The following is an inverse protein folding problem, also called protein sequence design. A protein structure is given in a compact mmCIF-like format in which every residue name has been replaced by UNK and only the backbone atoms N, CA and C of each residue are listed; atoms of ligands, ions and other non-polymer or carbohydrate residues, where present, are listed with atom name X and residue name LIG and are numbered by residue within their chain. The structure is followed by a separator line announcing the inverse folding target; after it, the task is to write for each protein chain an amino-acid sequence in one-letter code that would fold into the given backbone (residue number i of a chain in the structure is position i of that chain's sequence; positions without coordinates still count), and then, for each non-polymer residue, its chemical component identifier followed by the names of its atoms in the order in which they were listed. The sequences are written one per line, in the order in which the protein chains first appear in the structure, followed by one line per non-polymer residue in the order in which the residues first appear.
data_IF_808178364228
#
_entry.id   IF_808178364228
#
_cell.length_a   1.000
_cell.length_b   1.000
_cell.length_c   1.000
_cell.angle_alpha   90.00
_cell.angle_beta   90.00
_cell.angle_gamma   90.00
#
_symmetry.space_group_name_H-M   'P 1'
#
loop_
_entity.id
_entity.type
_entity.pdbx_description
1 polymer ?
#
# COMPACT_ATOMS: atom_id res chain seq x y z
N UNK A 1 -25.54 10.48 -24.89
CA UNK A 1 -24.65 9.77 -26.20
C UNK A 1 -23.17 10.42 -25.79
N UNK A 2 -22.83 11.54 -25.02
CA UNK A 2 -21.52 11.97 -24.38
C UNK A 2 -21.22 11.33 -23.75
N UNK A 3 -21.97 10.65 -22.51
CA UNK A 3 -21.23 10.21 -21.30
C UNK A 3 -20.47 8.87 -21.89
N UNK A 4 -21.10 7.78 -22.93
CA UNK A 4 -20.39 7.02 -22.98
C UNK A 4 -19.06 6.78 -23.80
N UNK A 5 -18.45 8.54 -24.30
CA UNK A 5 -17.10 8.72 -24.85
C UNK A 5 -16.59 9.37 -23.55
N UNK A 6 -16.74 9.55 -22.57
CA UNK A 6 -15.89 10.33 -21.33
C UNK A 6 -15.78 9.21 -20.84
N UNK A 7 -15.94 7.72 -20.77
CA UNK A 7 -15.50 6.52 -19.73
C UNK A 7 -13.75 6.34 -20.13
N UNK A 8 -13.48 5.70 -19.03
CA UNK A 8 -12.06 5.25 -19.53
C UNK A 8 -12.24 3.78 -19.30
N UNK A 9 -11.97 3.40 -20.90
CA UNK A 9 -11.94 2.52 -21.69
C UNK A 9 -11.51 0.69 -20.97
N UNK A 10 -11.46 0.85 -19.80
CA UNK A 10 -11.06 -0.47 -18.90
C UNK A 10 -11.49 -0.21 -17.80
N UNK A 11 -11.87 0.68 -17.09
CA UNK A 11 -12.45 0.58 -15.21
C UNK A 11 -13.64 1.34 -15.60
N UNK A 12 -14.17 1.38 -16.79
CA UNK A 12 -15.62 1.93 -16.76
C UNK A 12 -16.27 2.63 -15.66
N UNK A 13 -15.93 3.89 -16.04
CA UNK A 13 -15.69 5.36 -14.54
C UNK A 13 -15.79 6.11 -15.63
N UNK A 14 -16.53 7.32 -15.04
CA UNK A 14 -16.86 8.53 -15.94
C UNK A 14 -15.44 9.23 -15.57
N UNK A 15 -14.31 9.69 -16.18
CA UNK A 15 -13.61 10.58 -15.96
C UNK A 15 -13.51 12.06 -14.84
N UNK A 16 -14.50 12.28 -14.37
CA UNK A 16 -14.73 13.47 -13.48
C UNK A 16 -14.45 12.34 -12.26
N UNK A 17 -14.87 11.39 -11.75
CA UNK A 17 -14.76 10.58 -10.57
C UNK A 17 -13.49 9.98 -10.44
N UNK A 18 -13.32 9.49 -11.86
CA UNK A 18 -11.65 8.65 -11.76
C UNK A 18 -10.80 9.81 -11.63
N UNK A 19 -10.56 11.41 -12.35
CA UNK A 19 -9.54 12.25 -11.55
C UNK A 19 -9.86 12.60 -10.33
N UNK A 20 -11.19 12.33 -9.73
CA UNK A 20 -11.49 12.54 -7.87
C UNK A 20 -10.56 11.27 -7.24
N UNK A 21 -10.67 10.06 -7.32
CA UNK A 21 -10.04 8.74 -7.64
C UNK A 21 -8.25 8.90 -7.39
N UNK A 22 -8.18 9.76 -8.35
CA UNK A 22 -6.91 9.52 -8.51
C UNK A 22 -5.61 10.58 -7.94
N UNK A 23 -6.95 12.01 -6.98
CA UNK A 23 -6.36 12.74 -6.37
C UNK A 23 -6.56 12.28 -5.13
N UNK A 24 -7.39 11.43 -4.55
CA UNK A 24 -7.69 11.01 -3.18
C UNK A 24 -6.60 10.19 -3.11
N UNK A 25 -6.06 8.73 -4.16
CA UNK A 25 -5.27 8.00 -3.78
C UNK A 25 -3.74 9.05 -3.74
N UNK A 26 -3.54 9.87 -4.33
CA UNK A 26 -2.04 10.68 -3.97
C UNK A 26 -2.18 10.93 -2.71
N UNK A 27 -3.41 11.55 -2.19
CA UNK A 27 -3.57 12.04 -0.77
C UNK A 27 -3.39 10.91 -0.13
N UNK A 28 -4.13 9.51 -0.21
CA UNK A 28 -3.47 8.54 0.84
C UNK A 28 -2.58 7.93 0.74
N UNK A 29 -1.84 8.35 0.02
CA UNK A 29 -0.48 7.43 -0.45
C UNK A 29 0.36 8.59 0.43
N UNK A 30 0.74 10.15 0.31
CA UNK A 30 1.07 10.98 0.94
C UNK A 30 0.98 10.71 2.77
N UNK A 31 -0.47 10.62 2.77
CA UNK A 31 -0.96 10.15 4.41
C UNK A 31 -0.30 8.88 4.87
N UNK A 32 -0.13 7.62 4.35
CA UNK A 32 0.07 6.61 4.54
C UNK A 32 2.11 6.35 4.67
N UNK A 33 2.53 7.88 3.93
CA UNK A 33 3.83 7.82 4.49
C UNK A 33 4.30 8.76 5.23
N UNK A 34 2.90 9.58 5.69
CA UNK A 34 3.28 10.29 6.57
C UNK A 34 3.12 9.81 8.00
N UNK A 35 2.59 9.28 8.51
CA UNK A 35 2.20 8.29 9.60
C UNK A 35 2.81 7.18 9.72
N UNK A 36 3.30 6.34 8.84
CA UNK A 36 3.80 5.42 8.71
C UNK A 36 2.61 4.05 8.31
N UNK A 37 3.20 3.72 7.84
CA UNK A 37 2.45 2.23 7.04
C UNK A 37 1.96 1.41 7.50
N UNK A 38 2.33 0.89 8.72
CA UNK A 38 1.50 -0.01 9.73
C UNK A 38 0.55 0.47 10.44
N UNK A 39 0.80 1.84 10.88
CA UNK A 39 -0.44 2.46 11.34
C UNK A 39 -1.71 3.18 10.39
N UNK A 40 -1.23 3.20 9.15
CA UNK A 40 -1.74 3.82 8.37
C UNK A 40 -2.87 2.00 7.46
N UNK A 41 -2.29 0.73 8.07
CA UNK A 41 -2.46 -0.40 7.83
C UNK A 41 -3.80 -0.87 8.97
N UNK A 42 -2.87 -0.28 10.07
CA UNK A 42 -3.88 -0.70 11.64
C UNK A 42 -5.16 0.29 10.94
N UNK A 43 -5.09 1.84 11.03
CA UNK A 43 -6.35 2.62 10.90
C UNK A 43 -7.29 1.98 9.25
N UNK A 44 -6.75 1.33 8.41
CA UNK A 44 -7.50 0.46 7.46
C UNK A 44 -8.40 -0.50 8.61
N UNK A 45 -7.94 -1.62 9.03
CA UNK A 45 -8.44 -2.51 10.19
C UNK A 45 -9.79 -2.18 10.57
N UNK A 46 -9.30 -0.86 11.53
CA UNK A 46 -10.44 -0.97 12.50
C UNK A 46 -11.48 -0.40 11.62
N UNK A 47 -11.57 0.74 10.39
CA UNK A 47 -12.56 1.25 9.00
C UNK A 47 -13.24 -0.43 8.63
N UNK A 48 -12.46 -0.94 8.85
CA UNK A 48 -12.91 -2.19 7.74
C UNK A 48 -13.98 -3.17 9.20
N UNK A 49 -13.28 -3.21 10.68
CA UNK A 49 -13.73 -3.99 11.54
C UNK A 49 -14.96 -3.01 11.84
N UNK A 50 -15.23 -2.26 11.84
CA UNK A 50 -16.79 -1.03 12.25
C UNK A 50 -17.29 -1.42 11.08
N UNK A 51 -17.16 -1.43 9.81
CA UNK A 51 -17.64 -1.65 8.72
C UNK A 51 -18.54 -2.73 8.63
N UNK A 52 -17.78 -4.23 8.93
CA UNK A 52 -18.39 -5.15 8.98
C UNK A 52 -18.96 -5.45 10.66
N UNK A 53 -18.69 -5.01 11.33
CA UNK A 53 -19.78 -4.77 12.52
C UNK A 53 -21.04 -4.13 12.81
N UNK A 54 -20.92 -2.98 11.83
CA UNK A 54 -22.38 -2.37 11.55
C UNK A 54 -23.11 -3.29 10.68
N UNK A 55 -22.32 -3.69 10.36
CA UNK A 55 -23.26 -5.23 8.81
C UNK A 55 -23.65 -5.95 9.36
N UNK A 56 -23.25 -6.60 10.42
CA UNK A 56 -23.88 -7.93 11.40
C UNK A 56 -25.04 -7.00 12.56
N UNK A 57 -24.49 -6.01 12.96
CA UNK A 57 -25.82 -5.95 13.85
C UNK A 57 -26.89 -5.34 13.01
N UNK A 58 -26.98 -4.41 11.65
CA UNK A 58 -28.04 -4.26 10.91
C UNK A 58 -28.87 -5.85 10.11
N UNK A 59 -28.04 -6.98 10.48
CA UNK A 59 -28.81 -8.46 10.19
C UNK A 59 -29.38 -8.86 11.18
N UNK A 60 -29.09 -8.27 12.50
CA UNK A 60 -29.83 -8.87 14.01
C UNK A 60 -31.03 -7.97 14.35
N UNK A 61 -30.62 -6.59 14.12
CA UNK A 61 -31.77 -5.44 14.70
C UNK A 61 -32.59 -5.03 13.99
N UNK A 62 -32.56 -5.48 12.07
CA UNK A 62 -33.35 -4.79 10.98
C UNK A 62 -33.13 -3.79 10.60
N UNK A 63 -33.45 -3.31 9.94
CA UNK A 63 -32.98 -2.09 8.88
C UNK A 63 -33.61 -0.94 9.91
N UNK A 64 -32.56 -0.18 9.50
CA UNK A 64 -32.47 1.23 10.43
C UNK A 64 -33.67 2.00 9.85
N UNK A 65 -34.90 2.69 9.74
CA UNK A 65 -35.74 3.33 9.21
C UNK A 65 -35.00 4.34 8.53
N UNK A 66 -35.27 4.27 7.11
CA UNK A 66 -34.67 5.55 6.47
C UNK A 66 -32.81 5.19 5.87
N UNK A 67 -32.36 3.96 5.96
CA UNK A 67 -30.83 3.25 5.42
C UNK A 67 -31.39 1.49 4.94
N UNK A 68 -31.53 2.03 3.67
CA UNK A 68 -31.51 0.32 3.27
C UNK A 68 -30.06 -0.32 4.07
N UNK A 69 -31.09 -1.15 4.38
CA UNK A 69 -29.85 -2.50 4.59
C UNK A 69 -28.69 -2.52 4.29
N UNK A 70 -27.27 -2.49 4.61
CA UNK A 70 -26.03 -3.54 3.95
C UNK A 70 -25.49 -2.34 3.04
N UNK A 71 -26.19 -1.46 3.03
CA UNK A 71 -25.95 -0.26 2.00
C UNK A 71 -24.14 0.83 3.05
N UNK A 72 -24.92 1.15 4.25
CA UNK A 72 -24.12 1.69 4.71
C UNK A 72 -22.67 0.81 5.07
N UNK A 73 -22.89 -0.73 5.73
CA UNK A 73 -22.30 -1.33 6.11
C UNK A 73 -20.78 -1.94 4.86
N UNK A 74 -21.42 -1.80 3.69
CA UNK A 74 -20.67 -1.58 2.44
C UNK A 74 -19.89 -0.22 2.04
N UNK A 75 -20.31 0.85 2.52
CA UNK A 75 -19.76 1.94 2.21
C UNK A 75 -18.95 2.17 2.83
N UNK A 76 -19.03 1.59 4.95
CA UNK A 76 -18.08 2.22 5.40
C UNK A 76 -16.54 1.19 4.89
N UNK A 77 -17.16 0.09 4.63
CA UNK A 77 -15.68 -1.04 5.04
C UNK A 77 -15.19 -0.72 2.91
N UNK A 78 -16.24 -0.99 1.64
CA UNK A 78 -15.59 -0.43 0.52
C UNK A 78 -15.36 0.94 0.12
N UNK A 79 -15.48 1.60 0.68
CA UNK A 79 -15.14 3.23 0.06
C UNK A 79 -14.82 4.08 1.01
N UNK A 80 -14.43 3.75 2.90
CA UNK A 80 -13.53 3.77 2.87
C UNK A 80 -12.77 3.01 3.54
N UNK A 81 -12.89 2.07 4.06
CA UNK A 81 -11.66 0.94 4.80
C UNK A 81 -10.75 0.49 3.25
N UNK A 82 -11.32 -0.04 2.70
CA UNK A 82 -10.70 -0.14 1.16
C UNK A 82 -10.72 0.98 -0.33
N UNK A 83 -11.36 2.16 0.25
CA UNK A 83 -11.78 3.37 -0.42
C UNK A 83 -9.94 3.77 -0.79
N UNK A 84 -10.19 5.04 -1.82
CA UNK A 84 -9.25 5.59 -2.43
C UNK A 84 -8.24 6.36 -1.52
N UNK A 85 -8.56 6.98 -0.14
CA UNK A 85 -7.56 7.40 0.64
C UNK A 85 -7.13 6.08 1.38
N UNK A 86 -7.76 5.16 2.53
CA UNK A 86 -7.27 4.94 3.19
C UNK A 86 -6.74 2.85 2.76
N UNK A 87 -7.50 2.97 1.60
CA UNK A 87 -7.14 1.21 1.14
C UNK A 87 -5.55 0.93 1.35
N UNK A 88 -5.15 -0.34 1.11
CA UNK A 88 -4.17 -1.04 1.60
C UNK A 88 -3.39 -0.94 0.81
N UNK A 89 -3.82 -1.18 -0.33
CA UNK A 89 -2.98 -0.82 -2.26
C UNK A 89 -3.02 0.89 -2.34
N UNK A 90 -3.19 1.58 -1.24
CA UNK A 90 -2.98 3.25 -1.95
C UNK A 90 -2.19 3.60 -0.49
N UNK A 91 -2.24 3.44 1.11
CA UNK A 91 -1.92 4.05 2.17
C UNK A 91 -1.15 3.43 2.82
N UNK A 92 -1.09 2.01 2.23
CA UNK A 92 -0.28 1.01 3.26
C UNK A 92 0.74 1.13 2.04
N UNK A 93 0.58 0.70 0.63
CA UNK A 93 1.49 0.77 -0.41
C UNK A 93 2.46 1.66 -0.34
N UNK A 94 1.93 3.24 -0.37
CA UNK A 94 2.58 4.23 -0.37
C UNK A 94 3.50 4.78 0.66
N UNK A 95 3.40 4.23 2.11
CA UNK A 95 4.40 4.07 3.47
C UNK A 95 5.39 3.10 3.12
N UNK A 96 5.09 1.71 2.96
CA UNK A 96 6.27 0.86 2.64
C UNK A 96 7.14 1.31 1.35
N UNK A 97 6.36 1.69 0.15
CA UNK A 97 7.28 2.69 -0.45
C UNK A 97 7.91 3.67 0.00
N UNK A 98 7.69 4.64 0.26
CA UNK A 98 8.24 5.54 1.51
C UNK A 98 9.19 5.46 1.95
N UNK A 99 8.92 4.17 2.77
CA UNK A 99 10.11 3.70 3.83
C UNK A 99 11.40 2.90 3.01
N UNK A 100 11.06 2.32 2.13
CA UNK A 100 12.07 1.92 1.14
C UNK A 100 12.70 3.26 1.00
N UNK A 101 12.32 3.91 0.40
CA UNK A 101 12.81 5.15 -0.64
C UNK A 101 13.96 5.91 0.57
N UNK A 102 13.02 6.19 1.98
CA UNK A 102 13.90 6.53 3.15
C UNK A 102 14.98 6.17 3.55
N UNK A 103 15.22 4.95 3.76
CA UNK A 103 16.14 3.84 3.79
C UNK A 103 17.22 3.99 2.52
N UNK A 104 17.11 4.51 1.47
CA UNK A 104 17.72 4.45 0.59
C UNK A 104 18.90 5.73 0.36
N UNK A 105 17.99 6.77 0.80
CA UNK A 105 17.98 7.75 0.25
C UNK A 105 18.48 8.54 1.73
N UNK A 106 17.81 8.23 2.89
CA UNK A 106 18.00 9.04 4.22
C UNK A 106 18.42 7.88 5.31
N UNK A 107 19.95 7.34 5.51
CA UNK A 107 20.04 6.54 6.42
C UNK A 107 20.14 6.78 7.40
N UNK A 108 20.23 8.22 7.78
CA UNK A 108 20.81 8.80 8.96
C UNK A 108 19.26 9.18 9.67
N UNK A 109 18.32 9.15 9.22
CA UNK A 109 17.17 9.21 9.58
C UNK A 109 16.71 8.24 10.44
N UNK A 110 17.74 6.96 10.22
CA UNK A 110 16.98 5.55 11.23
C UNK A 110 17.59 5.99 12.41
N UNK A 111 16.06 5.81 13.56
CA UNK A 111 16.35 5.90 14.92
C UNK A 111 17.47 5.16 15.92
N UNK A 112 17.57 5.20 16.36
CA UNK A 112 19.10 5.26 17.27
C UNK A 112 18.34 3.45 17.96
N UNK A 113 17.48 3.17 17.95
CA UNK A 113 16.39 1.43 17.97
C UNK A 113 15.72 1.65 16.77
N UNK A 114 15.84 1.91 15.84
CA UNK A 114 15.22 1.36 14.74
C UNK A 114 15.55 -0.47 13.96
N UNK A 115 16.94 -0.08 14.57
CA UNK A 115 17.35 -1.50 14.45
C UNK A 115 17.98 -1.61 13.17
N UNK A 116 18.48 -2.58 12.65
CA UNK A 116 19.01 -3.30 11.42
C UNK A 116 18.87 -3.19 9.94
N UNK A 117 17.72 -2.72 9.42
CA UNK A 117 17.08 -1.99 8.37
C UNK A 117 15.94 -0.62 8.26
N UNK A 118 16.32 0.20 8.54
CA UNK A 118 15.52 1.09 8.43
C UNK A 118 14.47 1.43 7.41
N UNK A 119 15.09 0.96 5.87
CA UNK A 119 14.31 0.62 4.68
C UNK A 119 12.95 -0.36 4.99
N UNK A 120 12.60 -1.54 6.06
CA UNK A 120 11.83 -2.13 6.25
C UNK A 120 11.17 -1.49 7.94
N UNK A 121 11.61 -0.56 8.32
CA UNK A 121 10.42 -0.10 9.44
C UNK A 121 9.41 0.15 8.66
N UNK A 122 8.25 -0.06 8.64
CA UNK A 122 7.18 -0.04 8.69
C UNK A 122 5.92 0.88 9.47
N UNK A 123 7.06 1.55 10.47
CA UNK A 123 6.19 2.07 11.85
C UNK A 123 6.92 3.34 11.91
N UNK A 124 7.94 3.93 11.37
CA UNK A 124 8.31 5.11 11.26
C UNK A 124 7.40 5.63 10.63
N UNK A 125 7.29 7.22 11.24
CA UNK A 125 6.26 8.73 10.51
C UNK A 125 6.81 9.20 10.00
N UNK A 126 7.22 9.64 8.60
CA UNK A 126 7.93 10.58 7.87
C UNK A 126 7.13 11.83 7.86
N UNK A 127 6.30 12.34 8.74
CA UNK A 127 6.12 14.04 8.73
C UNK A 127 5.06 14.32 7.94
N UNK A 128 6.42 15.63 7.23
CA UNK A 128 5.63 16.74 6.49
C UNK A 128 6.60 16.40 5.22
N UNK A 129 7.54 15.63 5.71
CA UNK A 129 9.23 15.52 4.31
C UNK A 129 8.69 15.48 3.31
N UNK A 130 8.42 16.13 2.36
CA UNK A 130 8.16 16.48 0.80
C UNK A 130 8.51 15.32 0.09
N UNK A 131 9.54 15.12 -0.07
CA UNK A 131 9.76 14.16 -1.26
C UNK A 131 9.44 12.66 -0.82
N UNK A 132 9.65 12.35 0.70
CA UNK A 132 9.21 10.64 1.35
C UNK A 132 7.90 11.27 0.80
N UNK A 133 6.85 11.93 1.19
CA UNK A 133 5.93 11.85 0.66
C UNK A 133 5.01 11.48 -0.83
N UNK A 134 5.87 12.73 -1.27
CA UNK A 134 5.88 12.31 -2.56
C UNK A 134 5.73 11.28 -3.63
N UNK A 135 6.89 10.05 -2.79
CA UNK A 135 6.98 8.65 -3.20
C UNK A 135 5.66 8.05 -2.62
N UNK A 136 5.69 7.94 -1.31
CA UNK A 136 4.08 7.80 -0.97
C UNK A 136 3.05 8.07 -2.22
N UNK A 137 2.95 9.47 -2.32
CA UNK A 137 1.46 9.78 -3.11
C UNK A 137 1.58 8.80 -4.60
N UNK A 138 2.82 8.68 -5.28
CA UNK A 138 2.81 8.22 -6.22
C UNK A 138 2.77 6.87 -6.42
N UNK A 139 3.23 6.14 -5.18
CA UNK A 139 2.83 4.75 -5.20
C UNK A 139 1.03 4.46 -4.26
N UNK A 140 0.89 5.25 -4.10
CA UNK A 140 -0.54 5.19 -4.03
C UNK A 140 -1.25 5.17 -5.08
N UNK A 141 -0.81 6.02 -6.16
CA UNK A 141 -1.55 5.87 -7.81
C UNK A 141 -1.07 4.96 -8.16
N UNK A 142 0.13 4.31 -8.13
CA UNK A 142 0.44 3.31 -8.80
C UNK A 142 -0.64 2.20 -8.21
N UNK A 143 -0.61 1.73 -6.86
CA UNK A 143 -1.07 0.97 -6.63
C UNK A 143 -3.08 0.89 -6.37
N UNK A 144 -3.41 1.84 -6.36
CA UNK A 144 -4.95 2.46 -6.79
C UNK A 144 -5.52 2.07 -8.19
N UNK A 145 -4.07 2.04 -9.38
CA UNK A 145 -4.29 2.09 -11.17
C UNK A 145 -4.34 0.38 -10.79
N UNK A 146 -3.02 -0.17 -10.45
CA UNK A 146 -3.23 -1.66 -10.53
C UNK A 146 -4.81 -2.54 -10.17
N UNK A 147 -5.00 -2.12 -9.52
CA UNK A 147 -6.38 -2.68 -8.71
C UNK A 147 -7.39 -2.29 -9.27
N UNK A 148 -7.48 -0.84 -9.97
CA UNK A 148 -9.02 -0.74 -11.23
C UNK A 148 -8.78 -1.44 -12.27
N UNK A 149 -7.66 -1.21 -12.73
CA UNK A 149 -7.37 -2.02 -14.15
C UNK A 149 -7.16 -3.67 -14.08
N UNK A 150 -7.08 -4.27 -12.77
CA UNK A 150 -7.26 -5.69 -12.91
C UNK A 150 -8.17 -5.70 -13.00
N UNK A 151 -9.13 -5.21 -11.45
CA UNK A 151 -10.66 -5.62 -11.61
C UNK A 151 -11.36 -5.15 -12.93
N UNK A 152 -11.20 -4.27 -13.60
CA UNK A 152 -11.66 -3.79 -14.92
C UNK A 152 -11.09 -4.55 -15.99
N UNK A 153 -10.29 -5.39 -16.40
CA UNK A 153 -9.71 -6.49 -17.32
C UNK A 153 -10.71 -7.55 -16.99
N UNK A 154 -10.84 -8.13 -15.33
CA UNK A 154 -11.46 -9.33 -15.13
C UNK A 154 -13.03 -9.02 -15.45
N UNK A 155 -13.74 -8.14 -14.97
CA UNK A 155 -15.13 -7.32 -14.91
C UNK A 155 -15.65 -7.25 -16.00
N UNK A 156 -15.01 -6.06 -16.71
CA UNK A 156 -15.46 -5.35 -17.70
C UNK A 156 -14.93 -5.79 -19.15
N UNK A 157 -13.83 -6.42 -19.41
CA UNK A 157 -13.13 -6.98 -20.39
C UNK A 157 -13.34 -8.70 -20.67
N UNK A 158 -12.73 -9.32 -19.98
CA UNK A 158 -13.25 -10.76 -19.90
C UNK A 158 -14.50 -11.13 -19.22
N UNK A 159 -15.48 -10.45 -18.75
CA UNK A 159 -16.95 -10.81 -17.68
C UNK A 159 -16.71 -11.76 -16.71
N UNK A 160 -15.76 -12.04 -16.48
CA UNK A 160 -15.26 -13.11 -15.13
C UNK A 160 -15.09 -12.63 -13.89
N UNK A 161 -15.77 -13.49 -12.97
CA UNK A 161 -15.59 -13.20 -11.46
C UNK A 161 -13.93 -13.06 -11.23
N UNK A 162 -13.25 -11.89 -10.41
CA UNK A 162 -11.86 -12.26 -10.23
C UNK A 162 -11.55 -13.23 -9.46
N UNK A 163 -10.53 -13.28 -9.98
CA UNK A 163 -9.83 -14.96 -9.53
C UNK A 163 -9.46 -15.07 -7.97
N UNK A 164 -9.09 -13.81 -7.46
CA UNK A 164 -8.33 -13.23 -6.03
C UNK A 164 -9.14 -11.76 -5.77
N UNK A 165 -8.42 -11.40 -4.43
CA UNK A 165 -8.62 -10.19 -4.54
C UNK A 165 -7.04 -9.43 -4.90
N UNK A 166 -7.61 -8.23 -5.73
CA UNK A 166 -6.49 -7.43 -6.22
C UNK A 166 -6.34 -6.68 -5.41
N UNK A 167 -6.95 -6.26 -4.07
CA UNK A 167 -6.13 -5.25 -3.22
C UNK A 167 -5.07 -5.47 -3.20
N UNK A 168 -5.01 -7.14 -2.61
CA UNK A 168 -3.67 -7.86 -1.90
C UNK A 168 -2.70 -7.92 -2.87
N UNK A 169 -2.62 -8.37 -4.04
CA UNK A 169 -2.18 -8.50 -5.14
C UNK A 169 -1.50 -7.49 -5.70
N UNK A 170 -2.27 -6.00 -5.27
CA UNK A 170 -1.63 -5.06 -5.66
C UNK A 170 -0.96 -4.62 -4.49
N UNK A 171 -0.84 -4.36 -3.36
CA UNK A 171 0.09 -4.53 -2.25
C UNK A 171 1.24 -5.01 -2.27
N UNK A 172 1.21 -6.39 -2.51
CA UNK A 172 2.08 -7.21 -2.93
C UNK A 172 2.91 -6.90 -4.21
N UNK A 173 2.51 -6.59 -5.17
CA UNK A 173 3.25 -5.90 -7.03
C UNK A 173 4.28 -4.65 -6.59
N UNK A 174 3.27 -3.64 -5.95
CA UNK A 174 3.79 -2.37 -5.77
C UNK A 174 4.79 -2.66 -4.73
N UNK A 175 4.75 -3.71 -3.57
CA UNK A 175 5.86 -3.90 -2.84
C UNK A 175 7.42 -4.42 -3.44
N UNK A 176 6.88 -5.23 -4.16
CA UNK A 176 7.98 -5.97 -5.90
C UNK A 176 8.49 -4.16 -6.35
N UNK A 177 7.85 -3.89 -6.53
CA UNK A 177 7.99 -2.90 -7.76
C UNK A 177 8.98 -2.20 -6.79
N UNK A 178 8.58 -1.49 -5.52
CA UNK A 178 9.65 -0.65 -5.17
C UNK A 178 11.03 -1.02 -4.54
N UNK A 179 11.39 -2.48 -4.84
CA UNK A 179 12.81 -2.76 -4.82
C UNK A 179 13.84 -2.38 -6.04
N UNK A 180 12.98 -2.59 -7.10
CA UNK A 180 14.06 -1.98 -8.06
C UNK A 180 14.09 -0.70 -8.41
N UNK A 181 12.77 0.00 -8.20
CA UNK A 181 13.00 1.14 -8.90
C UNK A 181 13.88 1.95 -7.46
N UNK A 182 13.81 1.66 -6.02
CA UNK A 182 15.21 2.52 -5.43
C UNK A 182 16.45 1.55 -5.14
N UNK A 183 16.67 0.74 -6.31
CA UNK A 183 17.80 0.11 -6.06
C UNK A 183 18.37 -1.19 -5.61
N UNK A 184 17.21 -2.01 -4.86
CA UNK A 184 17.18 -2.87 -3.80
C UNK A 184 17.01 -4.36 -4.39
N UNK A 185 17.70 -5.25 -4.46
CA UNK A 185 17.37 -6.60 -5.16
C UNK A 185 16.32 -7.44 -4.96
N UNK A 186 15.55 -7.63 -5.90
CA UNK A 186 14.20 -8.17 -5.90
C UNK A 186 14.22 -9.45 -4.88
N UNK A 187 15.45 -10.42 -5.51
CA UNK A 187 15.81 -11.16 -3.82
C UNK A 187 16.74 -11.39 -3.88
N UNK A 188 16.68 -11.16 -2.68
CA UNK A 188 17.59 -10.32 -1.40
C UNK A 188 19.24 -12.08 -1.46
N UNK A 189 20.09 -11.52 -1.00
CA UNK A 189 21.05 -12.73 -0.50
C UNK A 189 21.15 -12.52 0.85
N UNK A 190 21.07 -14.09 1.67
CA UNK A 190 21.57 -13.94 3.37
C UNK A 190 22.98 -13.38 3.22
N UNK A 191 22.61 -12.99 4.78
CA UNK A 191 24.11 -11.85 5.23
C UNK A 191 24.80 -13.32 5.88
N UNK A 192 23.82 -14.34 6.48
CA UNK A 192 25.07 -15.09 7.42
C UNK A 192 25.20 -16.72 6.03
N UNK A 193 25.89 -17.42 6.90
CA UNK A 193 26.54 -18.80 6.47
C UNK A 193 25.75 -19.91 5.60
N UNK A 194 23.90 -19.43 5.68
CA UNK A 194 23.05 -19.84 5.63
C UNK A 194 21.53 -18.77 4.80
N UNK A 195 20.68 -19.45 4.73
CA UNK A 195 19.24 -18.90 4.68
C UNK A 195 18.82 -18.71 5.84
N UNK A 196 18.52 -19.17 7.26
CA UNK A 196 17.92 -18.73 7.76
C UNK A 196 19.19 -18.60 9.24
N UNK A 197 20.10 -18.28 8.78
CA UNK A 197 21.44 -17.44 9.85
C UNK A 197 21.16 -16.37 10.49
N UNK A 198 20.87 -16.19 11.69
CA UNK A 198 20.22 -14.60 12.27
C UNK A 198 21.19 -14.22 12.95
N UNK A 199 22.76 -14.96 13.16
CA UNK A 199 23.53 -14.28 13.75
C UNK A 199 23.89 -13.02 13.02
N UNK A 200 24.09 -12.67 12.77
CA UNK A 200 24.01 -11.42 11.89
C UNK A 200 23.10 -10.05 12.60
N UNK A 201 21.62 -10.56 12.68
CA UNK A 201 20.66 -9.43 13.40
C UNK A 201 21.21 -9.68 14.89
N UNK A 202 21.60 -10.94 15.62
CA UNK A 202 21.75 -10.76 17.12
C UNK A 202 22.77 -10.44 17.56
N UNK A 203 24.14 -9.96 16.25
CA UNK A 203 25.34 -8.95 16.71
C UNK A 203 24.78 -7.51 16.51
N UNK A 204 23.81 -7.22 16.19
CA UNK A 204 23.12 -5.45 16.02
C UNK A 204 24.22 -5.14 14.75
N UNK A 205 24.90 -6.09 13.96
CA UNK A 205 25.92 -5.72 13.07
C UNK A 205 24.93 -4.99 11.86
N UNK A 206 24.60 -3.11 11.87
CA UNK A 206 23.80 -2.78 10.78
C UNK A 206 24.32 -2.69 9.38
N UNK A 207 23.12 -2.74 8.71
CA UNK A 207 23.92 -3.07 6.92
C UNK A 207 22.27 -1.77 6.72
N UNK A 208 22.78 -0.25 7.13
CA UNK A 208 21.63 0.85 6.58
C UNK A 208 21.52 0.80 5.10
N UNK A 209 22.66 0.50 3.95
CA UNK A 209 22.54 0.25 3.13
C UNK A 209 22.46 -0.91 2.09
N UNK A 210 21.41 -1.04 1.12
CA UNK A 210 21.03 -2.01 0.06
C UNK A 210 22.64 -2.24 -0.34
N UNK A 211 22.87 -3.54 -0.52
CA UNK A 211 24.03 -3.95 -0.98
C UNK A 211 24.28 -3.51 -2.37
N UNK A 212 25.65 -2.24 -2.62
CA UNK A 212 26.30 -2.04 -3.81
C UNK A 212 26.12 -3.10 -4.63
N UNK A 213 25.38 -3.11 -5.76
CA UNK A 213 25.07 -4.12 -7.56
C UNK A 213 27.23 -4.25 -7.40
N UNK A 214 27.93 -3.88 -7.11
CA UNK A 214 29.08 -4.18 -7.42
C UNK A 214 29.74 -4.68 -6.34
N UNK A 215 29.54 -4.56 -4.82
CA UNK A 215 30.33 -5.12 -4.05
C UNK A 215 30.11 -6.66 -3.28
N UNK A 216 31.23 -7.70 -4.54
CA UNK A 216 31.98 -9.06 -4.38
C UNK A 216 32.49 -9.09 -2.86
N UNK A 217 32.17 -9.30 -2.08
CA UNK A 217 32.94 -9.75 -0.85
C UNK A 217 33.92 -10.36 -1.13
N UNK A 218 35.00 -10.28 -0.53
CA UNK A 218 35.80 -11.61 -0.61
C UNK A 218 35.76 -12.55 0.51
N UNK A 219 35.45 -13.70 -0.06
CA UNK A 219 34.50 -15.04 0.46
C UNK A 219 35.84 -15.38 1.39
N UNK A 220 35.83 -15.34 2.77
CA UNK A 220 37.06 -16.16 3.65
C UNK A 220 37.17 -17.73 3.16
#
# INVERSE_FOLDING_TARGET
MNELLLQVPVIGMEVEAFLLLLITALAGGAFGAAIGALPAFIFTGFVVFLGEGIGILQRQIGAIEGIPAGELAAGITGVIGFGAITGPHIAFAGGVAASAYAGKKYPEMNPADGGYHFGKDITYAFGTKPDILAVGAIFGVVGMLFTRIANGVFINVLEMTPPTDFIAVSVFATAFLARPVFGYPIVGKPAGDGLLDMSPFERGAAHPRAHPAHEQRPRP
#
